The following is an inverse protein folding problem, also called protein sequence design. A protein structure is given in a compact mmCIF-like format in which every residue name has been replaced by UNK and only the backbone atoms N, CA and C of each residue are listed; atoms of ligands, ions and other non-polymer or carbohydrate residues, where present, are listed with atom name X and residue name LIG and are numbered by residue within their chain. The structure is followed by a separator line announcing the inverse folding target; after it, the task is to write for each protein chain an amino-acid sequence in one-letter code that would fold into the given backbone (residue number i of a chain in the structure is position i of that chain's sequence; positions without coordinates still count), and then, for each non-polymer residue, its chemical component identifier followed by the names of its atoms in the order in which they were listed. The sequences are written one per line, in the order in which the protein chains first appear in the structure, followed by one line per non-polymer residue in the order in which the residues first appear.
data_IF_810027388497
#
_entry.id   IF_810027388497
#
_cell.length_a   1.000
_cell.length_b   1.000
_cell.length_c   1.000
_cell.angle_alpha   90.00
_cell.angle_beta   90.00
_cell.angle_gamma   90.00
#
_symmetry.space_group_name_H-M   'P 1'
#
loop_
_entity.id
_entity.type
_entity.pdbx_description
1 polymer ?
#
# COMPACT_ATOMS: atom_id res chain seq x y z
N UNK A 1 5.24 5.56 -0.25
CA UNK A 1 4.69 4.91 -1.61
C UNK A 1 2.84 4.91 -1.11
N UNK A 2 2.29 4.59 -1.85
CA UNK A 2 0.51 4.78 -1.98
C UNK A 2 0.01 3.22 -1.88
N UNK A 3 -0.99 2.70 -1.51
CA UNK A 3 -1.75 1.46 -2.25
C UNK A 3 -2.09 1.84 -3.61
N UNK A 4 -2.38 0.21 -4.39
CA UNK A 4 -2.23 0.02 -5.56
C UNK A 4 -3.81 0.74 -5.89
N UNK A 5 -4.17 1.69 -5.03
CA UNK A 5 -5.98 2.20 -5.51
C UNK A 5 -5.47 3.54 -6.29
N UNK A 6 -6.19 4.18 -6.78
CA UNK A 6 -6.49 5.48 -7.76
C UNK A 6 -6.95 5.15 -9.08
N UNK A 7 -7.25 6.67 -9.69
CA UNK A 7 -8.17 6.76 -10.94
C UNK A 7 -9.38 6.11 -11.02
N UNK A 8 -9.44 5.31 -11.49
CA UNK A 8 -11.01 4.36 -12.08
C UNK A 8 -10.81 3.66 -10.50
N UNK A 9 -10.12 2.98 -9.54
CA UNK A 9 -10.00 1.75 -8.75
C UNK A 9 -10.24 3.00 -7.02
N UNK A 10 -11.45 3.51 -6.36
CA UNK A 10 -11.42 4.34 -5.52
C UNK A 10 -10.87 3.36 -4.61
N UNK A 11 -10.17 2.18 -3.97
CA UNK A 11 -10.18 1.36 -3.11
C UNK A 11 -11.26 1.07 -2.44
N UNK A 12 -11.41 0.78 -0.45
CA UNK A 12 -12.46 0.93 0.37
C UNK A 12 -13.17 2.16 0.17
N UNK A 13 -14.87 1.90 0.12
CA UNK A 13 -15.16 3.32 0.09
C UNK A 13 -15.88 3.16 2.07
N UNK A 14 -16.00 3.88 2.80
CA UNK A 14 -16.41 4.68 3.60
C UNK A 14 -18.28 4.72 3.44
N UNK A 15 -18.67 4.93 4.83
CA UNK A 15 -20.44 4.69 4.87
C UNK A 15 -20.75 6.31 4.40
N UNK A 16 -19.98 7.44 4.54
CA UNK A 16 -20.07 8.61 3.84
C UNK A 16 -19.35 8.80 2.52
N UNK A 17 -19.12 8.19 1.64
CA UNK A 17 -18.39 8.06 0.54
C UNK A 17 -17.06 8.51 0.79
N UNK A 18 -16.54 8.17 1.66
CA UNK A 18 -15.11 8.60 1.63
C UNK A 18 -14.33 7.73 0.83
N UNK A 19 -13.50 8.19 0.23
CA UNK A 19 -12.46 6.96 -0.91
C UNK A 19 -11.09 6.66 -0.03
N UNK A 20 -11.30 5.87 0.21
CA UNK A 20 -9.39 5.49 0.67
C UNK A 20 -8.21 5.62 -0.39
N UNK A 21 -8.61 5.89 -1.80
CA UNK A 21 -7.22 6.51 -2.78
C UNK A 21 -7.24 8.03 -2.15
N UNK A 22 -8.68 8.40 -1.49
CA UNK A 22 -8.05 10.01 -1.40
C UNK A 22 -7.42 10.38 0.20
N UNK A 23 -7.76 9.72 0.89
CA UNK A 23 -7.30 9.08 2.29
C UNK A 23 -5.89 8.67 2.56
N UNK A 24 -5.81 7.78 1.70
CA UNK A 24 -4.03 7.61 1.81
C UNK A 24 -3.13 8.45 0.92
N UNK A 25 -4.01 9.04 -0.33
CA UNK A 25 -2.81 10.26 -1.22
C UNK A 25 -2.41 11.71 -0.27
N UNK A 26 -3.82 11.96 0.99
CA UNK A 26 -3.20 12.95 1.54
C UNK A 26 -2.78 12.61 3.03
N UNK A 27 -2.82 11.59 3.63
CA UNK A 27 -1.46 10.97 4.51
C UNK A 27 -0.10 10.71 3.86
N UNK A 28 -0.23 10.39 2.96
CA UNK A 28 1.12 10.04 2.02
C UNK A 28 1.76 11.69 1.99
N UNK A 29 0.90 12.38 1.35
CA UNK A 29 1.71 13.89 0.91
C UNK A 29 2.10 14.37 2.63
N UNK A 30 0.93 14.65 3.57
CA UNK A 30 1.62 14.89 5.18
C UNK A 30 2.96 14.28 5.64
N UNK A 31 3.01 12.66 4.78
CA UNK A 31 4.06 11.71 5.75
C UNK A 31 5.55 13.09 4.73
N UNK A 32 4.90 13.37 3.89
CA UNK A 32 6.40 13.55 2.49
C UNK A 32 6.60 14.64 3.15
N UNK A 33 5.99 15.57 3.50
CA UNK A 33 6.06 17.07 3.79
C UNK A 33 6.93 16.99 5.05
N UNK A 34 6.20 16.29 6.16
CA UNK A 34 7.58 16.13 7.02
C UNK A 34 8.94 15.11 7.21
N UNK A 35 9.05 14.39 6.18
CA UNK A 35 10.52 13.51 5.93
C UNK A 35 11.25 14.40 4.91
N UNK A 36 10.73 15.45 4.39
CA UNK A 36 11.24 16.45 3.56
C UNK A 36 11.83 18.10 4.52
N UNK A 37 11.55 17.80 5.95
CA UNK A 37 12.21 18.27 6.49
C UNK A 37 13.37 17.72 7.59
N UNK A 38 13.64 16.81 7.43
CA UNK A 38 14.69 15.65 7.66
C UNK A 38 15.95 15.92 6.94
N UNK A 39 16.84 16.85 7.48
CA UNK A 39 17.98 16.95 6.09
C UNK A 39 18.69 15.86 6.20
N UNK A 40 18.42 14.56 6.45
CA UNK A 40 19.00 13.40 6.04
C UNK A 40 18.02 12.16 5.62
N UNK A 41 17.06 12.90 5.37
CA UNK A 41 16.05 11.98 4.75
C UNK A 41 15.70 12.06 3.27
N UNK A 42 15.43 11.40 2.52
CA UNK A 42 14.77 11.96 0.54
C UNK A 42 13.99 10.67 0.25
N UNK A 43 12.53 11.58 0.14
CA UNK A 43 11.43 10.89 -0.26
C UNK A 43 10.84 10.67 -1.68
N UNK A 44 10.27 9.90 -1.95
CA UNK A 44 9.49 9.67 -3.19
C UNK A 44 8.26 8.68 -3.40
N UNK A 45 7.50 9.43 -3.97
CA UNK A 45 6.18 8.58 -4.06
C UNK A 45 5.87 7.94 -5.51
N UNK A 46 5.35 6.81 -5.12
CA UNK A 46 5.54 6.43 -6.27
C UNK A 46 4.41 6.54 -7.46
N UNK A 47 2.95 7.88 -6.61
CA UNK A 47 2.28 8.69 -7.37
C UNK A 47 1.87 10.10 -6.27
N UNK A 48 1.70 10.85 -6.99
CA UNK A 48 1.22 12.40 -6.17
C UNK A 48 0.15 12.65 -6.66
N UNK A 49 -0.94 12.44 -7.81
CA UNK A 49 -1.72 11.82 -8.64
C UNK A 49 -3.04 10.87 -8.16
N UNK A 50 -4.16 11.45 -8.82
CA UNK A 50 -5.22 10.17 -8.35
C UNK A 50 -5.00 9.18 -9.62
N UNK A 51 -3.86 8.74 -9.82
CA UNK A 51 -3.71 7.80 -11.21
C UNK A 51 -3.14 5.93 -10.58
N UNK A 52 -3.60 5.24 -11.47
CA UNK A 52 -3.65 3.92 -10.76
C UNK A 52 -2.21 3.50 -11.36
N UNK A 53 -1.36 2.61 -10.12
CA UNK A 53 -0.13 2.50 -10.64
C UNK A 53 0.15 0.57 -10.78
N UNK A 54 0.44 -0.30 -11.26
CA UNK A 54 0.71 -1.56 -11.03
C UNK A 54 1.95 -1.86 -9.99
N UNK A 55 1.16 -2.92 -9.32
CA UNK A 55 1.99 -3.37 -8.60
C UNK A 55 3.30 -3.68 -8.85
N UNK A 56 3.91 -4.02 -9.42
CA UNK A 56 5.41 -4.06 -10.34
C UNK A 56 5.85 -3.05 -10.30
N UNK A 57 5.22 -1.87 -10.52
CA UNK A 57 5.94 -0.71 -11.12
C UNK A 57 6.44 0.45 -9.70
N UNK A 58 5.57 -0.35 -8.90
CA UNK A 58 6.18 0.54 -7.79
C UNK A 58 7.31 0.00 -7.04
N UNK A 59 7.49 -1.45 -7.31
CA UNK A 59 8.28 -2.00 -7.05
C UNK A 59 9.90 -1.47 -7.71
N UNK A 60 9.65 -1.85 -8.93
CA UNK A 60 10.80 -0.95 -10.03
C UNK A 60 11.04 0.42 -10.00
N UNK A 61 10.29 1.51 -9.28
CA UNK A 61 10.43 2.77 -8.73
C UNK A 61 11.57 2.56 -7.88
N UNK A 62 10.99 1.57 -6.60
CA UNK A 62 11.54 1.48 -5.45
C UNK A 62 13.10 1.22 -5.61
N UNK A 63 12.96 0.13 -6.38
CA UNK A 63 14.63 -0.32 -7.05
C UNK A 63 15.51 0.58 -8.04
N UNK A 64 14.71 1.45 -8.59
CA UNK A 64 15.54 2.02 -9.76
C UNK A 64 15.72 3.08 -8.63
N UNK A 65 15.11 3.98 -7.41
CA UNK A 65 15.94 5.07 -6.45
C UNK A 65 16.53 4.37 -5.21
N UNK A 66 16.89 3.54 -5.58
CA UNK A 66 17.55 2.53 -4.46
C UNK A 66 17.29 2.84 -3.07
N UNK A 67 15.92 2.73 -2.90
CA UNK A 67 15.21 3.10 -1.82
C UNK A 67 15.77 2.40 -0.55
N UNK A 68 15.99 2.58 1.17
CA UNK A 68 16.55 1.78 1.85
C UNK A 68 15.19 1.29 2.59
N UNK A 69 14.04 1.97 2.39
CA UNK A 69 13.19 1.83 3.27
C UNK A 69 12.15 2.16 2.05
N UNK A 70 10.75 1.12 2.06
CA UNK A 70 9.15 1.26 1.29
C UNK A 70 8.42 0.81 2.44
N UNK A 71 7.87 2.22 2.25
CA UNK A 71 6.21 1.91 3.17
C UNK A 71 5.26 2.51 2.20
N UNK A 72 4.14 1.25 2.60
CA UNK A 72 2.95 1.22 1.89
C UNK A 72 1.73 1.48 2.52
N UNK A 73 1.31 2.86 2.30
CA UNK A 73 -0.10 3.32 3.19
C UNK A 73 -1.16 2.66 3.10
N UNK A 74 -2.13 2.39 3.26
CA UNK A 74 -3.36 1.51 3.32
C UNK A 74 -4.27 2.10 4.53
N UNK A 75 -5.52 2.48 3.86
CA UNK A 75 -6.76 2.50 4.49
C UNK A 75 -7.94 1.32 4.59
N UNK A 76 -7.81 0.20 4.82
CA UNK A 76 -8.20 -0.96 4.46
C UNK A 76 -10.07 -1.02 5.31
N UNK A 77 -10.88 -1.67 4.71
CA UNK A 77 -12.14 -1.84 4.92
C UNK A 77 -12.08 -3.49 5.56
N UNK A 78 -13.07 -3.46 6.41
CA UNK A 78 -13.32 -4.78 6.68
C UNK A 78 -14.67 -5.02 6.85
N UNK A 79 -15.54 -6.00 6.54
CA UNK A 79 -16.73 -6.22 6.01
C UNK A 79 -17.98 -6.02 7.55
N UNK A 80 -17.26 -6.07 8.65
CA UNK A 80 -17.95 -5.61 9.76
C UNK A 80 -17.31 -4.37 10.26
N UNK A 81 -18.21 -3.28 10.62
CA UNK A 81 -17.43 -2.14 11.12
C UNK A 81 -17.07 -2.14 12.50
N UNK A 82 -17.19 -3.41 12.85
CA UNK A 82 -16.82 -3.03 14.82
C UNK A 82 -15.17 -3.14 14.79
N UNK A 83 -14.48 -4.03 13.81
CA UNK A 83 -12.75 -3.71 13.67
C UNK A 83 -12.50 -2.31 13.59
N UNK A 84 -12.01 -1.34 14.01
CA UNK A 84 -10.77 -0.52 14.32
C UNK A 84 -9.66 0.19 14.78
N UNK A 85 -9.03 0.95 14.26
CA UNK A 85 -7.80 1.14 14.68
C UNK A 85 -6.67 1.13 13.46
N UNK A 86 -5.14 1.53 13.71
CA UNK A 86 -3.95 1.48 13.03
C UNK A 86 -3.41 0.13 13.30
N UNK A 87 -2.88 -0.28 12.11
CA UNK A 87 -1.77 -1.50 12.03
C UNK A 87 -0.73 -1.28 11.36
N UNK A 88 0.50 -2.20 11.61
CA UNK A 88 1.32 -2.31 10.51
C UNK A 88 1.51 -3.81 10.29
N UNK A 89 1.93 -3.94 8.82
CA UNK A 89 2.12 -5.30 8.72
C UNK A 89 3.37 -5.60 7.49
N UNK A 90 4.49 -6.43 7.83
CA UNK A 90 5.51 -6.28 7.38
C UNK A 90 5.76 -7.83 6.59
N UNK A 91 6.06 -7.88 5.21
CA UNK A 91 6.81 -8.93 4.83
C UNK A 91 7.16 -10.41 5.59
N UNK A 92 5.96 -11.57 5.36
CA UNK A 92 6.58 -12.57 5.99
C UNK A 92 6.56 -13.84 4.87
N UNK A 93 7.66 -14.36 4.95
CA UNK A 93 7.92 -15.76 3.46
C UNK A 93 7.04 -16.78 4.50
N UNK A 94 7.41 -16.79 5.77
CA UNK A 94 6.41 -18.34 6.39
C UNK A 94 4.88 -17.85 6.52
N UNK A 95 4.19 -16.80 6.37
CA UNK A 95 2.73 -16.80 6.42
C UNK A 95 2.26 -15.77 7.36
N UNK A 96 1.22 -15.05 7.08
CA UNK A 96 0.25 -14.16 7.59
C UNK A 96 0.35 -14.40 9.11
N UNK A 97 0.21 -14.00 10.22
CA UNK A 97 0.63 -13.65 11.58
C UNK A 97 -0.76 -14.24 12.21
N UNK A 98 -1.71 -13.44 11.62
CA UNK A 98 -3.42 -13.32 11.93
C UNK A 98 -4.14 -13.76 10.70
N UNK A 99 -5.11 -14.16 10.98
CA UNK A 99 -6.40 -14.30 10.29
C UNK A 99 -6.93 -13.24 9.41
N UNK A 100 -6.76 -11.58 10.07
CA UNK A 100 -6.96 -10.37 9.56
C UNK A 100 -5.80 -10.09 8.57
N UNK A 101 -4.82 -10.04 8.91
CA UNK A 101 -3.52 -10.06 8.13
C UNK A 101 -3.58 -10.96 7.18
N UNK A 102 -3.58 -11.76 7.16
CA UNK A 102 -4.45 -13.43 5.85
C UNK A 102 -5.44 -12.47 4.78
N UNK A 103 -6.41 -11.89 5.48
CA UNK A 103 -7.54 -11.40 4.92
C UNK A 103 -7.07 -10.03 3.73
N UNK A 104 -6.14 -9.24 4.65
CA UNK A 104 -5.78 -7.87 4.01
C UNK A 104 -4.50 -8.33 3.30
N UNK A 105 -4.08 -9.25 3.01
CA UNK A 105 -3.04 -9.73 2.37
C UNK A 105 -3.43 -10.26 1.31
N UNK A 106 -4.39 -10.90 1.31
CA UNK A 106 -5.43 -11.56 0.02
C UNK A 106 -6.16 -10.76 -0.79
N UNK A 107 -6.57 -9.25 0.35
CA UNK A 107 -7.30 -8.39 -0.50
C UNK A 107 -6.06 -7.71 -1.42
N UNK A 108 -4.88 -7.35 -0.97
CA UNK A 108 -3.51 -6.61 -1.91
C UNK A 108 -3.18 -7.73 -3.15
N UNK A 109 -3.28 -9.19 -2.61
CA UNK A 109 -3.01 -9.58 -3.40
C UNK A 109 -3.69 -10.08 -4.97
N UNK A 110 -5.15 -10.00 -4.69
CA UNK A 110 -5.97 -10.33 -5.52
C UNK A 110 -6.09 -9.31 -6.95
N UNK A 111 -5.08 -8.26 -6.60
CA UNK A 111 -4.92 -7.45 -7.72
C UNK A 111 -3.40 -7.86 -8.50
N UNK A 112 -3.16 -8.73 -8.29
CA UNK A 112 -2.06 -9.49 -9.14
C UNK A 112 -0.89 -10.31 -8.52
N UNK A 113 -0.61 -11.12 -8.16
CA UNK A 113 0.11 -12.24 -8.44
C UNK A 113 -0.20 -13.73 -8.10
N UNK A 114 -0.71 -14.80 -8.91
CA UNK A 114 -0.84 -16.00 -9.15
C UNK A 114 1.29 -16.42 -9.21
N UNK A 115 2.04 -16.14 -8.20
CA UNK A 115 2.78 -17.47 -7.93
C UNK A 115 2.84 -18.60 -8.63
N UNK A 116 2.86 -18.94 -9.08
CA UNK A 116 3.02 -20.58 -9.68
C UNK A 116 4.40 -20.84 -9.50
N UNK A 117 4.62 -22.04 -8.78
CA UNK A 117 6.54 -22.82 -8.55
C UNK A 117 6.91 -23.08 -10.35
N UNK A 118 7.87 -22.69 -10.51
CA UNK A 118 8.44 -23.70 -11.40
C UNK A 118 10.02 -23.44 -11.06
N UNK A 119 10.94 -24.03 -10.36
CA UNK A 119 12.41 -23.95 -10.21
C UNK A 119 12.31 -25.43 -11.09
N UNK A 120 13.45 -25.47 -11.12
CA UNK A 120 14.17 -26.35 -12.46
C UNK A 120 14.09 -26.60 -13.57
N UNK A 121 14.80 -26.25 -14.31
CA UNK A 121 16.20 -26.67 -14.80
C UNK A 121 16.83 -25.28 -15.45
#
# INVERSE_FOLDING_TARGET
MIRDTGGEDPGAIGKYKTREKDVVLQIARRLRALIEKEGNMKVYMTRNEDIFIPLKVRVAKAQKQRADLFVSIHADAFTSRQPSGSSVFALSTKGATSTAAKYLAQTQKRLGLNWRREQKR
#
